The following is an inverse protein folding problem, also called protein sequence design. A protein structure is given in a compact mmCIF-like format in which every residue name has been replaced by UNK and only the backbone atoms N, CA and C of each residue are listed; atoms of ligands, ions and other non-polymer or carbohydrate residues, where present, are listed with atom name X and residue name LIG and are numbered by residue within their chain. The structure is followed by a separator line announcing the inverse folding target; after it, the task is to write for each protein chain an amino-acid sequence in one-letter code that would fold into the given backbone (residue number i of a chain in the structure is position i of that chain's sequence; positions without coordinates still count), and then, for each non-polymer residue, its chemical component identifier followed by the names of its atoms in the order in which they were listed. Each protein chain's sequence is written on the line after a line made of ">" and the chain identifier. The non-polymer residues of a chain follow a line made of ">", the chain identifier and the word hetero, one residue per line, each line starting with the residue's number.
data_IF_221309160544
#
_entry.id   IF_221309160544
#
_cell.length_a   1.000
_cell.length_b   1.000
_cell.length_c   1.000
_cell.angle_alpha   90.00
_cell.angle_beta   90.00
_cell.angle_gamma   90.00
#
_symmetry.space_group_name_H-M   'P 1'
#
loop_
_entity.id
_entity.type
_entity.pdbx_description
1 polymer ?
#
# COMPACT_ATOMS: atom_id res chain seq x y z
N UNK A 1 -3.81 16.68 -29.11
CA UNK A 1 -2.98 17.09 -27.47
C UNK A 1 -2.93 15.76 -26.66
N UNK A 2 -2.67 14.90 -27.40
CA UNK A 2 -2.90 13.75 -26.43
C UNK A 2 -2.20 13.32 -25.66
N UNK A 3 -1.58 13.75 -24.08
CA UNK A 3 -0.91 14.02 -23.37
C UNK A 3 -1.02 12.04 -23.03
N UNK A 4 0.41 11.89 -23.43
CA UNK A 4 0.33 10.82 -23.71
C UNK A 4 -0.07 9.57 -22.29
N UNK A 5 -0.87 9.15 -22.04
CA UNK A 5 -1.27 7.89 -20.93
C UNK A 5 0.14 7.37 -19.92
N UNK A 6 0.99 6.59 -20.76
CA UNK A 6 2.12 6.09 -20.51
C UNK A 6 3.09 7.62 -19.29
N UNK A 7 2.60 8.84 -19.67
CA UNK A 7 3.10 9.76 -18.69
C UNK A 7 2.62 9.85 -17.47
N UNK A 8 1.10 9.49 -17.29
CA UNK A 8 0.32 9.36 -16.35
C UNK A 8 0.65 8.08 -15.53
N UNK A 9 0.95 6.85 -16.35
CA UNK A 9 0.77 5.72 -15.84
C UNK A 9 2.34 5.57 -14.86
N UNK A 10 3.37 6.46 -15.58
CA UNK A 10 4.55 6.12 -15.07
C UNK A 10 4.49 7.03 -13.56
N UNK A 11 4.30 8.32 -14.00
CA UNK A 11 4.25 8.93 -12.64
C UNK A 11 3.41 8.26 -11.57
N UNK A 12 2.43 7.74 -11.64
CA UNK A 12 1.56 7.15 -10.45
C UNK A 12 2.19 6.20 -10.06
N UNK A 13 2.99 5.04 -11.08
CA UNK A 13 3.81 4.14 -10.27
C UNK A 13 4.88 4.68 -9.45
N UNK A 14 5.33 5.51 -10.12
CA UNK A 14 6.41 6.45 -9.41
C UNK A 14 5.81 6.72 -7.71
N UNK A 15 4.99 7.23 -7.89
CA UNK A 15 3.98 7.60 -6.33
C UNK A 15 4.15 6.86 -5.91
N UNK A 16 3.38 5.73 -5.90
CA UNK A 16 2.97 4.38 -5.27
C UNK A 16 3.90 3.97 -4.75
N UNK A 17 5.46 3.73 -5.14
CA UNK A 17 6.40 2.86 -4.86
C UNK A 17 6.97 3.85 -4.19
N UNK A 18 7.10 5.19 -4.03
CA UNK A 18 7.36 6.19 -3.19
C UNK A 18 6.67 6.00 -1.81
N UNK A 19 5.62 6.11 -1.60
CA UNK A 19 4.67 5.81 -0.40
C UNK A 19 4.50 4.79 0.09
N UNK A 20 5.06 3.48 -0.91
CA UNK A 20 5.49 2.45 -0.18
C UNK A 20 6.75 2.18 0.52
N UNK A 21 7.78 2.78 -0.26
CA UNK A 21 9.01 2.81 0.68
C UNK A 21 9.30 3.79 1.54
N UNK A 22 8.34 4.59 2.00
CA UNK A 22 8.54 5.41 2.99
C UNK A 22 7.61 4.88 4.12
N UNK A 23 6.58 4.05 3.88
CA UNK A 23 6.45 2.98 4.45
C UNK A 23 6.83 2.04 5.53
N UNK A 24 7.63 1.71 4.28
CA UNK A 24 8.15 0.30 5.08
C UNK A 24 9.36 0.94 5.92
N UNK A 25 10.00 2.85 5.37
CA UNK A 25 10.81 3.46 6.91
C UNK A 25 10.10 3.69 7.87
N UNK A 26 8.95 4.52 8.12
CA UNK A 26 8.10 4.03 9.76
C UNK A 26 8.10 3.27 10.16
N UNK A 27 7.72 1.89 9.48
CA UNK A 27 7.42 0.74 9.91
C UNK A 27 8.63 0.37 10.37
N UNK A 28 10.02 0.89 10.36
CA UNK A 28 11.08 -0.03 10.73
C UNK A 28 11.64 0.86 11.92
N UNK A 29 10.71 2.26 11.87
CA UNK A 29 11.43 3.33 12.74
C UNK A 29 10.10 2.97 14.19
N UNK A 30 9.23 2.18 13.57
CA UNK A 30 8.04 1.55 15.00
C UNK A 30 6.72 2.81 14.53
N UNK A 31 6.93 3.37 14.24
CA UNK A 31 6.11 4.71 13.29
C UNK A 31 4.80 4.12 12.77
N UNK A 32 4.28 3.36 13.14
CA UNK A 32 3.45 2.55 12.62
C UNK A 32 2.14 3.31 11.99
N UNK A 33 1.54 4.47 12.82
CA UNK A 33 0.52 5.04 12.24
C UNK A 33 0.45 6.34 11.39
N UNK A 34 2.25 6.56 10.89
CA UNK A 34 3.00 7.02 10.08
C UNK A 34 3.05 6.22 8.72
N UNK A 35 3.75 4.62 9.01
CA UNK A 35 3.55 3.91 7.98
C UNK A 35 2.06 3.44 6.92
N UNK A 36 1.22 3.67 7.98
CA UNK A 36 -0.62 3.53 7.58
C UNK A 36 -0.91 4.10 7.13
N UNK A 37 -0.55 5.76 6.80
CA UNK A 37 -1.22 7.10 5.67
C UNK A 37 0.05 6.37 4.86
N UNK A 38 1.07 6.26 4.52
CA UNK A 38 1.96 5.86 3.44
C UNK A 38 1.43 5.11 2.70
N UNK A 39 1.35 3.82 3.49
CA UNK A 39 0.54 2.81 2.73
C UNK A 39 -0.60 3.03 2.02
N UNK A 40 -1.14 3.82 3.28
CA UNK A 40 -3.00 4.32 2.11
C UNK A 40 -2.66 5.48 0.85
N UNK A 41 -1.58 6.36 0.99
CA UNK A 41 -1.57 7.07 -0.15
C UNK A 41 -0.70 5.90 -1.18
N UNK A 42 -0.09 5.10 -1.03
CA UNK A 42 0.17 3.52 -2.43
C UNK A 42 -0.66 3.30 -2.86
N UNK A 43 -2.10 2.75 -1.76
CA UNK A 43 -2.91 2.27 -2.75
C UNK A 43 -3.83 2.93 -2.97
N UNK A 44 -4.01 4.28 -3.39
CA UNK A 44 -4.97 5.88 -3.82
C UNK A 44 -4.04 6.03 -4.91
N UNK A 45 -2.84 5.38 -5.48
CA UNK A 45 -2.09 5.83 -6.52
C UNK A 45 -2.30 4.21 -7.59
N UNK A 46 -3.35 3.74 -7.75
CA UNK A 46 -3.70 2.73 -8.50
C UNK A 46 -2.78 2.33 -10.09
N UNK A 47 -2.05 1.60 -10.56
CA UNK A 47 -2.90 0.55 -11.40
C UNK A 47 -2.24 -0.65 -11.50
N UNK A 48 -1.79 -1.86 -10.26
CA UNK A 48 -1.49 -3.01 -10.43
C UNK A 48 -1.14 -3.76 -9.02
N UNK A 49 -0.84 -5.05 -8.84
CA UNK A 49 -0.89 -6.03 -7.82
C UNK A 49 -0.87 -5.12 -6.68
N UNK A 50 -1.34 -5.58 -5.61
CA UNK A 50 -1.21 -4.29 -4.44
C UNK A 50 -1.38 -5.44 -3.03
N UNK A 51 -0.66 -6.40 -3.04
CA UNK A 51 -0.82 -7.35 -2.12
C UNK A 51 0.44 -7.21 -0.88
N UNK A 52 1.06 -6.87 -1.34
CA UNK A 52 2.43 -6.27 -0.79
C UNK A 52 1.92 -4.95 -0.03
N UNK A 53 1.21 -4.47 -0.34
CA UNK A 53 1.07 -2.96 0.03
C UNK A 53 0.10 -3.21 1.12
N UNK A 54 -0.78 -3.86 1.00
CA UNK A 54 -2.29 -4.66 1.99
C UNK A 54 -1.55 -5.39 2.79
N UNK A 55 -0.73 -6.08 2.97
CA UNK A 55 -0.16 -6.74 4.06
C UNK A 55 1.01 -6.14 4.84
N UNK A 56 1.68 -4.91 4.07
CA UNK A 56 2.35 -4.37 5.27
C UNK A 56 1.56 -3.21 5.76
N UNK A 57 0.21 -2.92 5.84
CA UNK A 57 -1.12 -1.97 5.97
C UNK A 57 -1.07 -2.66 7.20
N UNK A 58 -1.87 -4.07 6.95
CA UNK A 58 -2.34 -4.94 8.18
C UNK A 58 -1.01 -5.35 9.34
N UNK A 59 -0.14 -5.50 8.49
CA UNK A 59 0.71 -5.65 10.07
C UNK A 59 1.20 -4.47 10.54
N UNK A 60 1.12 -3.17 9.96
CA UNK A 60 1.46 -1.91 10.91
C UNK A 60 0.21 -1.97 11.42
N UNK A 61 -1.12 -1.50 11.65
CA UNK A 61 -2.46 -1.91 12.39
C UNK A 61 -2.31 -3.26 13.17
N UNK A 62 -1.39 -4.36 13.23
CA UNK A 62 -0.95 -5.28 14.11
C UNK A 62 -0.08 -4.77 15.04
N UNK A 63 0.93 -4.29 14.67
CA UNK A 63 1.78 -3.92 15.94
C UNK A 63 0.68 -2.94 16.31
N UNK A 64 0.27 -2.26 16.40
CA UNK A 64 -0.65 -1.00 16.97
C UNK A 64 -1.97 -1.45 17.61
N UNK A 65 -1.93 -3.32 17.49
CA UNK A 65 -3.09 -3.72 18.52
C UNK A 65 -4.39 -3.72 17.85
N UNK A 66 -4.36 -3.10 16.21
CA UNK A 66 -5.90 -2.92 15.95
C UNK A 66 -5.81 -4.20 15.15
N UNK A 67 -6.20 -4.68 15.91
CA UNK A 67 -6.61 -6.26 15.12
C UNK A 67 -7.64 -6.40 14.42
N UNK A 68 -9.21 -5.99 14.42
CA UNK A 68 -9.89 -5.61 13.37
C UNK A 68 -9.34 -5.00 12.00
N UNK A 69 -9.05 -3.91 12.15
CA UNK A 69 -8.09 -3.23 11.01
C UNK A 69 -7.16 -4.21 10.30
N UNK A 70 -6.67 -4.88 10.99
CA UNK A 70 -5.04 -5.65 10.37
C UNK A 70 -5.60 -7.05 9.87
N UNK A 71 -6.93 -7.49 10.65
CA UNK A 71 -7.98 -8.61 9.41
C UNK A 71 -8.00 -8.32 8.24
N UNK A 72 -8.78 -6.50 8.25
CA UNK A 72 -9.79 -6.35 7.09
C UNK A 72 -7.85 -6.00 6.03
N UNK A 73 -7.18 -5.92 6.44
CA UNK A 73 -6.10 -5.55 5.37
C UNK A 73 -5.74 -7.15 4.96
N UNK A 74 -5.80 -7.61 5.52
CA UNK A 74 -5.09 -9.32 5.41
C UNK A 74 -6.08 -9.78 4.20
N UNK A 75 -7.03 -10.04 4.77
CA UNK A 75 -8.51 -10.31 3.67
C UNK A 75 -8.49 -9.56 1.81
N UNK A 76 -8.26 -8.56 2.29
CA UNK A 76 -7.62 -7.62 1.14
C UNK A 76 -6.86 -8.47 0.22
N UNK A 77 -5.39 -8.12 1.02
CA UNK A 77 -4.22 -8.83 0.27
C UNK A 77 -4.49 -9.97 0.12
N UNK A 78 -5.02 -11.04 0.76
CA UNK A 78 -4.90 -12.26 -0.28
C UNK A 78 -6.05 -12.24 -1.24
N UNK A 79 -7.38 -11.81 -1.16
CA UNK A 79 -8.00 -11.30 -2.42
C UNK A 79 -7.45 -10.74 -3.48
N UNK A 80 -6.63 -9.66 -3.36
CA UNK A 80 -5.90 -9.50 -4.41
C UNK A 80 -4.68 -10.37 -5.30
N UNK A 81 -3.89 -11.15 -4.47
CA UNK A 81 -3.39 -12.42 -4.68
C UNK A 81 -4.06 -13.17 -5.66
N UNK A 82 -5.29 -13.33 -5.20
CA UNK A 82 -6.77 -14.48 -5.99
C UNK A 82 -6.87 -13.76 -7.16
N UNK A 83 -6.73 -12.86 -7.35
CA UNK A 83 -7.64 -11.78 -8.43
C UNK A 83 -6.53 -11.99 -9.28
N UNK A 84 -5.48 -11.93 -9.36
CA UNK A 84 -4.06 -12.00 -10.44
C UNK A 84 -3.44 -13.26 -10.45
N UNK A 85 -4.76 -14.62 -10.48
CA UNK A 85 -4.28 -15.94 -10.56
C UNK A 85 -4.98 -16.25 -12.16
#
# INVERSE_FOLDING_TARGET
>A
MVEDINTYMIKDFQAKNYWYARGIEYYNKKEYEIAIRCFSRSLECDKGSEFDTWYMKGNSFYQLRKYDEAIKCFSKSVSEIQSNM
#
